data_IF_983942444971
#
_entry.id   IF_983942444971
#
_cell.length_a   1.000
_cell.length_b   1.000
_cell.length_c   1.000
_cell.angle_alpha   90.00
_cell.angle_beta   90.00
_cell.angle_gamma   90.00
#
_symmetry.space_group_name_H-M   'P 1'
#
loop_
_entity.id
_entity.type
_entity.pdbx_description
1 polymer ?
#
# COMPACT_ATOMS: atom_id res chain seq x y z
N UNK A 1 4.49 -21.90 -13.24
CA UNK A 1 3.51 -21.87 -12.40
C UNK A 1 3.16 -23.53 -12.97
N UNK A 2 2.67 -24.02 -11.61
CA UNK A 2 2.30 -26.03 -11.77
C UNK A 2 1.36 -25.87 -10.92
N UNK A 3 0.51 -26.39 -11.50
CA UNK A 3 -1.50 -26.53 -11.57
C UNK A 3 -1.79 -28.42 -11.07
N UNK A 4 -2.14 -28.84 -9.41
CA UNK A 4 -2.55 -29.97 -9.72
C UNK A 4 -4.24 -30.16 -8.61
N UNK A 5 -4.85 -30.86 -8.54
CA UNK A 5 -6.04 -30.67 -7.90
C UNK A 5 -5.78 -30.03 -6.24
N UNK A 6 -6.47 -29.01 -5.95
CA UNK A 6 -6.20 -28.45 -4.67
C UNK A 6 -5.17 -28.14 -4.46
N UNK A 7 -3.85 -27.88 -5.23
CA UNK A 7 -3.05 -27.33 -4.76
C UNK A 7 -2.41 -26.00 -6.46
N UNK A 8 -1.42 -25.34 -6.17
CA UNK A 8 -0.89 -24.67 -6.87
C UNK A 8 0.63 -24.13 -6.39
N UNK A 9 1.86 -24.33 -7.21
CA UNK A 9 2.73 -22.97 -7.07
C UNK A 9 3.42 -22.91 -8.25
N UNK A 10 4.39 -21.50 -7.48
CA UNK A 10 4.57 -20.31 -8.33
C UNK A 10 6.50 -20.28 -8.00
N UNK A 11 7.16 -20.38 -8.64
CA UNK A 11 8.37 -20.11 -9.01
C UNK A 11 8.82 -19.02 -9.80
N UNK A 12 9.39 -18.25 -9.32
CA UNK A 12 9.87 -16.93 -10.23
C UNK A 12 9.94 -15.65 -9.42
N UNK A 13 9.15 -14.70 -10.78
CA UNK A 13 8.78 -12.56 -9.93
C UNK A 13 7.63 -12.96 -10.11
N UNK A 14 7.04 -12.42 -8.95
CA UNK A 14 5.56 -11.79 -9.34
C UNK A 14 5.01 -10.86 -8.57
N UNK A 15 3.63 -10.03 -8.63
CA UNK A 15 3.29 -9.36 -7.94
C UNK A 15 1.90 -9.79 -7.27
N UNK A 16 1.71 -9.54 -6.08
CA UNK A 16 0.84 -10.03 -5.28
C UNK A 16 0.16 -8.42 -4.77
N UNK A 17 -1.45 -9.00 -4.30
CA UNK A 17 -1.91 -8.06 -3.62
C UNK A 17 -2.66 -8.71 -2.52
N UNK A 18 -2.64 -8.22 -1.72
CA UNK A 18 -3.67 -8.52 -0.58
C UNK A 18 -4.14 -6.93 0.45
N UNK A 19 -5.44 -7.19 0.57
CA UNK A 19 -6.04 -5.93 1.04
C UNK A 19 -7.76 -5.99 0.53
N UNK A 20 -8.29 -5.08 1.75
CA UNK A 20 -9.91 -4.49 0.93
C UNK A 20 -10.00 -3.34 1.56
N UNK A 21 -9.30 -2.01 2.06
CA UNK A 21 -9.28 -0.55 2.24
C UNK A 21 -9.17 -0.07 1.11
N UNK A 22 -9.16 0.95 0.67
CA UNK A 22 -9.37 2.04 -0.47
C UNK A 22 -7.98 2.70 0.05
N UNK A 23 -7.56 3.33 0.84
CA UNK A 23 -6.99 4.42 1.51
C UNK A 23 -5.65 3.92 1.53
N UNK A 24 -5.54 2.86 1.78
CA UNK A 24 -4.12 1.90 2.21
C UNK A 24 -4.29 0.42 2.33
N UNK A 25 -3.47 -0.17 1.98
CA UNK A 25 -3.57 -1.67 2.19
C UNK A 25 -2.32 -1.94 3.50
N UNK A 26 -2.53 -1.86 4.31
CA UNK A 26 -1.90 -2.71 5.44
C UNK A 26 -1.54 -3.96 5.42
N UNK A 27 -2.28 -4.97 5.03
CA UNK A 27 -1.52 -6.52 5.45
C UNK A 27 -1.02 -7.01 3.77
N UNK A 28 -0.86 -5.94 2.67
CA UNK A 28 0.27 -6.11 1.47
C UNK A 28 1.61 -5.83 2.00
N UNK A 29 2.17 -6.98 2.31
CA UNK A 29 4.05 -7.23 3.00
C UNK A 29 4.58 -7.89 1.87
N UNK A 30 4.09 -8.49 1.29
CA UNK A 30 4.77 -9.46 0.14
C UNK A 30 5.78 -8.25 -1.16
N UNK A 31 5.66 -7.53 -1.30
CA UNK A 31 5.68 -6.76 -2.66
C UNK A 31 6.35 -5.61 -2.53
N UNK A 32 7.42 -5.24 -2.23
CA UNK A 32 8.54 -3.77 -2.30
C UNK A 32 7.40 -2.56 -3.11
N UNK A 33 7.20 -1.68 -2.11
CA UNK A 33 6.20 -0.59 -2.64
C UNK A 33 7.42 0.32 -4.16
N UNK A 34 6.83 0.59 -5.17
CA UNK A 34 7.67 1.41 -5.96
C UNK A 34 7.14 3.10 -6.08
N UNK A 35 7.65 3.71 -5.18
CA UNK A 35 7.47 4.92 -5.03
C UNK A 35 7.94 6.00 -6.52
N UNK A 36 9.05 5.38 -7.43
CA UNK A 36 9.01 5.99 -8.44
C UNK A 36 7.75 6.16 -9.42
N UNK A 37 7.02 5.12 -9.37
CA UNK A 37 6.12 4.73 -10.50
C UNK A 37 5.03 5.43 -9.85
N UNK A 38 4.56 5.64 -8.41
CA UNK A 38 3.24 6.07 -8.25
C UNK A 38 3.33 5.96 -6.15
N UNK A 39 3.25 7.52 -5.95
CA UNK A 39 3.21 8.00 -4.31
C UNK A 39 2.22 7.25 -3.46
N UNK A 40 0.82 7.08 -4.22
CA UNK A 40 -0.33 6.17 -3.36
C UNK A 40 0.54 4.94 -2.41
N UNK A 41 1.59 4.17 -3.14
CA UNK A 41 1.94 3.37 -2.42
C UNK A 41 1.35 1.49 -2.93
N UNK A 42 0.45 2.08 -4.18
CA UNK A 42 -0.14 0.97 -4.64
C UNK A 42 0.89 0.16 -5.54
N UNK A 43 1.68 1.05 -6.45
CA UNK A 43 2.26 0.83 -7.19
C UNK A 43 3.67 -0.40 -6.98
N UNK A 44 3.82 -1.87 -6.72
CA UNK A 44 4.43 -2.85 -6.50
C UNK A 44 5.63 -3.56 -7.31
N UNK A 45 6.51 -3.70 -7.13
CA UNK A 45 7.66 -4.28 -7.22
C UNK A 45 7.31 -5.74 -7.69
N UNK A 46 7.53 -6.07 -8.74
CA UNK A 46 7.52 -8.07 -8.92
C UNK A 46 8.86 -8.24 -7.55
N UNK A 47 8.53 -9.38 -7.00
CA UNK A 47 8.97 -10.35 -5.40
C UNK A 47 9.53 -11.64 -5.95
N UNK A 48 10.80 -11.36 -6.17
CA UNK A 48 11.47 -13.32 -6.49
C UNK A 48 10.94 -13.86 -4.77
N UNK A 49 10.54 -14.95 -5.80
CA UNK A 49 9.80 -15.98 -4.44
C UNK A 49 9.41 -17.41 -4.86
N UNK A 50 9.20 -18.07 -4.06
CA UNK A 50 8.66 -19.47 -4.21
C UNK A 50 7.33 -19.33 -3.11
N UNK A 51 5.85 -19.56 -3.50
CA UNK A 51 4.56 -19.77 -3.32
C UNK A 51 3.79 -20.78 -3.58
N UNK A 52 3.59 -21.82 -2.49
CA UNK A 52 2.77 -22.77 -2.19
C UNK A 52 1.40 -22.60 -2.28
N UNK A 53 0.41 -22.83 -2.67
CA UNK A 53 -1.08 -22.84 -2.59
C UNK A 53 -1.44 -23.78 -2.11
N UNK A 54 -2.73 -24.09 -0.88
CA UNK A 54 -3.32 -25.52 -0.57
C UNK A 54 -4.53 -24.65 -0.41
N UNK A 55 -5.57 -25.40 -1.30
CA UNK A 55 -7.34 -25.16 -1.74
C UNK A 55 -8.06 -26.25 -0.65
N UNK A 56 -8.74 -25.92 0.50
CA UNK A 56 -9.42 -27.04 0.88
C UNK A 56 -11.23 -26.20 1.11
N UNK A 57 -11.84 -26.77 1.50
CA UNK A 57 -13.01 -26.52 1.72
C UNK A 57 -13.14 -25.38 2.82
N UNK A 58 -12.55 -24.97 3.57
CA UNK A 58 -12.45 -23.95 4.87
C UNK A 58 -11.35 -22.75 3.97
N UNK A 59 -10.99 -22.85 3.50
CA UNK A 59 -9.86 -21.81 2.52
C UNK A 59 -8.76 -22.36 2.02
N UNK A 60 -7.85 -21.24 1.27
CA UNK A 60 -6.35 -21.46 1.28
C UNK A 60 -5.74 -20.93 1.81
N UNK A 61 -4.74 -22.13 1.78
CA UNK A 61 -3.32 -22.11 2.58
C UNK A 61 -2.40 -21.32 1.51
N UNK A 62 -1.37 -20.51 1.87
CA UNK A 62 -0.48 -20.08 0.84
C UNK A 62 0.65 -19.95 1.76
N UNK A 63 1.91 -20.37 1.34
CA UNK A 63 3.25 -20.73 2.11
C UNK A 63 4.21 -19.97 0.81
N UNK A 64 5.00 -19.25 1.46
CA UNK A 64 5.97 -17.91 0.84
C UNK A 64 7.63 -18.05 1.03
N UNK A 65 8.14 -18.53 0.55
CA UNK A 65 9.95 -18.50 0.14
C UNK A 65 10.20 -17.07 -0.45
N UNK A 66 10.53 -16.02 0.62
CA UNK A 66 11.31 -14.84 -0.64
C UNK A 66 12.97 -14.97 -0.28
N UNK A 67 13.28 -15.43 -1.49
CA UNK A 67 14.73 -15.80 -1.21
C UNK A 67 15.91 -13.90 -1.36
N UNK A 68 14.93 -13.23 -2.24
CA UNK A 68 15.95 -12.04 -2.27
C UNK A 68 15.24 -10.98 -2.65
N UNK A 69 15.62 -9.79 -1.47
CA UNK A 69 14.80 -8.55 -0.81
C UNK A 69 15.31 -7.67 -2.14
N UNK A 70 14.10 -6.72 -2.37
CA UNK A 70 14.58 -5.70 -3.42
C UNK A 70 14.34 -4.23 -3.03
N UNK A 71 15.26 -3.56 -2.81
CA UNK A 71 15.07 -2.13 -1.90
C UNK A 71 14.04 -1.34 -2.35
N UNK A 72 13.56 -0.12 -2.09
CA UNK A 72 12.38 0.66 -1.77
C UNK A 72 13.16 1.54 -3.12
N UNK A 73 12.81 2.04 -4.42
CA UNK A 73 13.22 3.10 -4.79
C UNK A 73 12.64 4.36 -4.53
N UNK A 74 13.86 5.21 -4.35
CA UNK A 74 13.00 6.42 -3.87
C UNK A 74 13.67 7.55 -4.99
N UNK A 75 13.18 9.27 -4.95
CA UNK A 75 13.62 9.67 -5.83
C UNK A 75 15.01 10.83 -5.52
N UNK A 76 15.37 10.70 -6.38
CA UNK A 76 17.09 11.63 -6.51
C UNK A 76 16.50 12.71 -6.36
N UNK A 77 17.68 13.86 -5.82
CA UNK A 77 17.76 15.00 -5.63
C UNK A 77 17.35 16.31 -6.74
N UNK A 78 17.12 15.73 -8.14
CA UNK A 78 16.12 16.70 -8.90
C UNK A 78 15.21 15.92 -9.39
N UNK A 79 14.27 14.88 -8.90
CA UNK A 79 12.89 14.75 -8.62
C UNK A 79 11.73 15.07 -7.92
N UNK A 80 10.78 15.21 -8.44
CA UNK A 80 9.63 16.22 -7.44
C UNK A 80 9.29 14.74 -6.84
N UNK A 81 7.76 14.72 -5.72
CA UNK A 81 7.65 14.27 -5.06
C UNK A 81 8.80 13.50 -4.50
N UNK A 82 9.60 14.10 -3.78
CA UNK A 82 10.80 13.97 -2.40
C UNK A 82 10.37 13.90 -1.43
N UNK A 83 10.95 13.44 -0.52
CA UNK A 83 11.38 13.37 1.40
C UNK A 83 12.20 15.32 0.64
N UNK A 84 11.79 15.59 2.23
CA UNK A 84 12.34 17.21 2.51
C UNK A 84 13.92 16.91 1.95
N UNK A 85 14.17 15.66 2.54
CA UNK A 85 16.00 15.38 2.36
C UNK A 85 16.14 14.24 1.36
N UNK A 86 17.33 14.22 0.67
CA UNK A 86 17.66 13.52 0.08
C UNK A 86 18.14 12.50 0.48
N UNK A 87 17.33 11.13 -0.24
CA UNK A 87 17.92 9.71 0.40
C UNK A 87 19.16 9.23 -0.59
N UNK A 88 20.00 8.50 -0.11
CA UNK A 88 21.06 8.03 -0.25
C UNK A 88 20.85 6.50 -0.20
N UNK A 89 20.47 5.79 -1.49
CA UNK A 89 20.12 4.22 -1.49
C UNK A 89 21.81 3.62 -1.29
N UNK A 90 22.59 3.88 -1.74
CA UNK A 90 24.01 3.49 -2.08
C UNK A 90 24.59 3.27 -0.76
N UNK A 91 24.49 3.52 0.44
CA UNK A 91 24.63 3.21 1.69
C UNK A 91 23.57 2.31 2.40
N UNK A 92 23.00 1.87 1.98
CA UNK A 92 21.77 1.13 2.78
C UNK A 92 21.97 0.06 3.38
N UNK A 93 21.02 0.17 4.48
CA UNK A 93 21.70 -0.69 5.75
C UNK A 93 20.91 -1.38 5.69
N UNK A 94 21.36 -2.90 6.40
CA UNK A 94 20.62 -4.23 6.65
C UNK A 94 20.65 -4.80 8.15
N UNK A 95 19.17 -4.93 8.89
CA UNK A 95 19.77 -5.27 10.16
C UNK A 95 20.29 -7.18 10.15
N UNK A 96 19.76 -7.78 8.80
CA UNK A 96 20.21 -9.05 8.51
C UNK A 96 21.51 -8.88 7.75
N UNK A 97 22.81 -10.00 8.50
CA UNK A 97 24.33 -10.00 7.68
C UNK A 97 24.06 -10.26 6.17
N UNK A 98 22.78 -11.29 6.09
CA UNK A 98 23.22 -11.59 4.42
C UNK A 98 22.21 -10.25 3.61
N UNK A 99 22.07 -9.39 4.23
CA UNK A 99 21.85 -8.08 3.36
C UNK A 99 20.43 -8.73 2.37
N UNK A 100 20.09 -8.11 1.32
CA UNK A 100 19.28 -8.34 -0.12
C UNK A 100 19.01 -10.04 -0.03
N UNK A 101 19.87 -10.83 0.26
CA UNK A 101 19.85 -12.19 -0.03
C UNK A 101 19.24 -13.25 1.70
N UNK A 102 18.88 -12.11 2.61
CA UNK A 102 18.21 -12.57 3.71
C UNK A 102 17.01 -13.29 3.06
N UNK A 103 16.78 -14.64 3.48
CA UNK A 103 14.95 -15.58 3.04
C UNK A 103 14.02 -15.28 4.28
N UNK A 104 13.47 -14.42 3.25
CA UNK A 104 11.90 -13.92 3.90
C UNK A 104 10.73 -14.98 4.23
N UNK A 105 10.15 -15.08 5.16
CA UNK A 105 9.15 -16.20 4.82
C UNK A 105 7.20 -15.95 5.24
N UNK A 106 6.34 -16.10 4.53
CA UNK A 106 5.32 -15.61 5.34
C UNK A 106 4.05 -17.28 4.87
N UNK A 107 2.98 -16.82 5.88
CA UNK A 107 1.94 -18.03 5.60
C UNK A 107 1.02 -17.05 5.63
N UNK A 108 -0.23 -17.72 4.86
CA UNK A 108 -1.34 -16.80 4.88
C UNK A 108 -2.26 -18.15 4.76
N UNK A 109 -3.63 -17.87 5.16
CA UNK A 109 -4.73 -18.67 5.00
C UNK A 109 -6.28 -17.40 4.72
N UNK A 110 -6.59 -17.60 3.83
CA UNK A 110 -7.86 -17.06 3.28
C UNK A 110 -8.53 -18.06 2.70
N UNK A 111 -10.66 -17.51 3.81
CA UNK A 111 -11.51 -17.95 3.27
C UNK A 111 -12.40 -16.74 3.22
N UNK A 112 -13.23 -17.13 1.76
CA UNK A 112 -14.31 -16.74 1.41
C UNK A 112 -15.63 -17.57 1.81
N UNK A 113 -16.86 -17.31 2.92
CA UNK A 113 -17.75 -17.76 3.17
C UNK A 113 -18.93 -16.78 3.23
N UNK A 114 -20.08 -17.39 2.20
CA UNK A 114 -21.25 -16.19 2.26
C UNK A 114 -20.95 -15.01 2.01
N UNK A 115 -21.30 -14.02 3.03
CA UNK A 115 -20.59 -12.68 2.87
C UNK A 115 -19.29 -12.09 3.47
N UNK A 116 -18.79 -13.23 3.71
CA UNK A 116 -17.15 -12.91 4.74
C UNK A 116 -16.17 -13.03 3.74
N UNK A 117 -15.13 -12.44 3.41
CA UNK A 117 -13.87 -12.10 3.00
C UNK A 117 -13.18 -12.39 4.38
N UNK A 118 -12.39 -12.62 4.89
CA UNK A 118 -11.25 -13.25 6.07
C UNK A 118 -9.76 -14.06 5.22
N UNK A 119 -8.74 -13.56 5.47
CA UNK A 119 -7.35 -13.10 5.68
C UNK A 119 -7.16 -13.05 6.75
N UNK A 120 -5.88 -14.17 7.36
CA UNK A 120 -5.10 -13.74 8.02
C UNK A 120 -3.82 -14.50 7.77
N UNK A 121 -2.47 -13.55 8.02
CA UNK A 121 -1.55 -13.87 7.07
C UNK A 121 -0.04 -13.78 8.59
N UNK A 122 1.19 -14.08 8.46
CA UNK A 122 2.26 -13.33 9.05
C UNK A 122 3.91 -13.82 8.40
N UNK A 123 4.02 -12.43 8.69
CA UNK A 123 5.19 -12.10 7.76
C UNK A 123 6.38 -12.30 8.38
N UNK A 124 7.65 -13.00 8.25
CA UNK A 124 8.51 -13.04 8.96
C UNK A 124 9.86 -12.52 8.35
N UNK A 125 10.20 -11.11 8.15
CA UNK A 125 11.37 -10.69 7.28
C UNK A 125 11.88 -9.34 7.17
N UNK A 126 12.82 -9.20 6.04
CA UNK A 126 12.99 -7.78 6.08
C UNK A 126 11.82 -7.02 5.50
N UNK A 127 11.50 -5.55 6.28
CA UNK A 127 10.65 -4.68 5.90
C UNK A 127 10.26 -4.13 4.86
N UNK A 128 9.10 -4.16 4.13
CA UNK A 128 9.30 -3.52 2.79
C UNK A 128 8.90 -1.56 3.24
N UNK A 129 9.11 -1.20 3.85
CA UNK A 129 9.49 0.36 4.87
C UNK A 129 10.75 0.20 5.17
N UNK A 130 11.44 1.30 5.04
CA UNK A 130 12.70 1.60 5.17
C UNK A 130 12.52 2.69 6.43
N UNK A 131 13.21 2.54 7.39
CA UNK A 131 13.44 3.93 8.51
C UNK A 131 14.85 4.31 8.13
N UNK A 132 15.20 5.46 8.89
CA UNK A 132 16.19 6.32 7.80
C UNK A 132 17.23 6.92 9.06
N UNK A 133 18.63 6.45 9.12
CA UNK A 133 19.47 6.89 9.57
C UNK A 133 19.85 8.21 9.01
N UNK A 134 20.05 9.98 9.19
CA UNK A 134 20.54 10.57 9.30
C UNK A 134 22.69 11.14 8.89
N UNK A 135 22.21 10.61 7.56
CA UNK A 135 24.17 11.36 7.38
C UNK A 135 24.10 12.73 7.02
N UNK A 136 25.32 13.14 8.12
CA UNK A 136 25.45 14.55 8.64
C UNK A 136 27.22 14.74 8.46
N UNK A 137 27.81 13.99 7.24
CA UNK A 137 29.55 13.86 6.97
C UNK A 137 29.57 15.06 6.38
N UNK A 138 28.52 15.46 5.51
CA UNK A 138 28.76 16.90 4.60
C UNK A 138 27.48 17.56 5.26
N UNK A 139 27.93 18.18 6.19
CA UNK A 139 26.33 19.03 6.89
C UNK A 139 26.06 19.98 6.00
N UNK A 140 26.52 21.08 4.41
CA UNK A 140 25.84 21.46 4.09
C UNK A 140 25.05 20.89 2.97
N UNK A 141 25.22 19.60 2.86
CA UNK A 141 23.92 18.26 1.91
C UNK A 141 23.46 17.22 2.97
N UNK A 142 22.65 17.47 3.86
CA UNK A 142 22.63 16.26 4.33
C UNK A 142 21.80 15.33 3.87
N UNK A 143 21.75 13.89 4.15
CA UNK A 143 20.98 13.13 3.25
C UNK A 143 20.34 11.92 4.60
N UNK A 144 19.74 11.38 4.21
CA UNK A 144 18.62 10.01 4.63
C UNK A 144 19.31 8.87 4.11
N UNK A 145 19.97 7.74 5.04
CA UNK A 145 20.43 6.72 4.90
C UNK A 145 19.44 5.28 4.73
N UNK A 146 18.65 4.62 3.96
CA UNK A 146 17.18 3.76 4.33
C UNK A 146 18.27 2.52 4.98
N UNK A 147 17.78 2.38 6.12
CA UNK A 147 17.87 1.03 6.72
C UNK A 147 16.43 0.10 7.18
N UNK A 148 16.63 -1.17 6.68
CA UNK A 148 15.93 -2.09 6.15
C UNK A 148 15.81 -3.67 7.51
N UNK A 149 15.02 -3.05 8.28
CA UNK A 149 15.09 -3.90 9.57
C UNK A 149 13.96 -5.28 9.45
N UNK A 150 14.28 -5.69 10.13
CA UNK A 150 14.02 -7.46 10.31
C UNK A 150 12.43 -7.20 11.46
N UNK A 151 11.39 -7.33 10.74
CA UNK A 151 10.27 -7.40 11.16
C UNK A 151 9.13 -9.00 11.20
N UNK A 152 8.81 -8.99 12.35
CA UNK A 152 7.53 -10.03 12.65
C UNK A 152 6.41 -9.33 12.77
N UNK A 153 5.21 -9.43 11.38
CA UNK A 153 3.84 -9.28 11.25
C UNK A 153 3.10 -10.13 11.34
N UNK A 154 1.92 -9.65 12.15
CA UNK A 154 1.00 -10.74 12.11
C UNK A 154 -0.23 -9.56 11.42
N UNK A 155 -0.91 -10.03 10.09
CA UNK A 155 -2.29 -9.52 9.72
C UNK A 155 -3.95 -9.68 9.40
N UNK A 156 -4.29 -9.40 9.78
CA UNK A 156 -5.79 -9.89 9.81
C UNK A 156 -6.46 -8.33 8.69
N UNK A 157 -7.13 -9.40 7.81
CA UNK A 157 -8.32 -8.42 6.68
C UNK A 157 -9.50 -9.58 6.77
N UNK A 158 -10.77 -8.24 6.88
CA UNK A 158 -11.85 -8.58 6.88
C UNK A 158 -12.55 -7.46 5.89
N UNK A 159 -13.85 -8.46 5.14
CA UNK A 159 -15.00 -7.62 4.34
C UNK A 159 -15.92 -8.40 4.76
N UNK A 160 -17.34 -7.82 5.27
CA UNK A 160 -18.37 -7.88 4.93
C UNK A 160 -19.46 -7.65 3.76
N UNK A 161 -20.08 -8.20 3.08
CA UNK A 161 -20.61 -7.49 2.23
C UNK A 161 -22.68 -7.49 2.47
N UNK A 162 -23.00 -6.34 2.48
CA UNK A 162 -24.62 -6.62 3.08
C UNK A 162 -25.10 -5.77 2.24
N UNK A 163 -25.70 -6.61 1.12
CA UNK A 163 -27.02 -6.04 0.42
C UNK A 163 -25.96 -4.67 -0.50
N UNK A 164 -26.02 -3.05 -0.74
CA UNK A 164 -25.57 -2.35 -1.11
C UNK A 164 -23.61 -1.97 -0.15
N UNK A 165 -23.94 -2.53 0.99
CA UNK A 165 -22.85 -2.01 2.13
C UNK A 165 -21.60 -2.98 1.89
N UNK A 166 -20.69 -2.57 2.02
CA UNK A 166 -19.42 -3.13 2.05
C UNK A 166 -18.77 -2.84 3.72
N UNK A 167 -18.69 -3.40 4.44
CA UNK A 167 -17.85 -2.99 5.85
C UNK A 167 -16.56 -3.53 6.21
N UNK A 168 -15.05 -3.05 6.10
CA UNK A 168 -14.19 -3.42 5.76
C UNK A 168 -13.07 -3.26 6.74
N UNK A 169 -12.39 -4.26 7.15
CA UNK A 169 -11.15 -3.88 8.55
C UNK A 169 -9.79 -4.45 7.79
N UNK A 170 -8.83 -3.55 7.77
CA UNK A 170 -7.69 -4.30 7.90
C UNK A 170 -6.36 -3.54 8.99
N UNK A 171 -5.95 -4.65 9.77
CA UNK A 171 -5.29 -5.08 11.08
C UNK A 171 -3.85 -5.69 11.18
N UNK A 172 -3.03 -4.83 11.66
CA UNK A 172 -1.28 -5.46 11.82
C UNK A 172 -0.98 -5.40 13.07
N UNK A 173 -0.48 -6.23 13.28
CA UNK A 173 0.21 -6.32 14.92
C UNK A 173 2.06 -6.44 14.17
N UNK A 174 3.12 -5.38 14.88
CA UNK A 174 4.22 -5.87 14.08
C UNK A 174 5.34 -5.29 15.33
N UNK A 175 6.28 -5.86 15.11
CA UNK A 175 7.46 -5.49 15.93
C UNK A 175 8.91 -5.88 15.10
N UNK A 176 9.83 -4.85 15.34
CA UNK A 176 11.11 -4.70 14.34
C UNK A 176 11.55 -3.29 13.92
N UNK A 177 10.63 -2.37 14.51
CA UNK A 177 11.01 -1.02 14.43
C UNK A 177 10.56 -0.54 15.82
N UNK A 178 11.77 -0.35 16.77
CA UNK A 178 11.46 -0.33 18.46
C UNK A 178 10.48 -0.93 19.01
N UNK A 179 9.28 -0.11 19.94
CA UNK A 179 8.37 -1.12 20.24
C UNK A 179 7.25 -2.06 19.15
N UNK A 180 6.48 -3.05 20.32
CA UNK A 180 5.85 -3.67 18.78
C UNK A 180 4.55 -2.73 18.84
N UNK A 181 3.47 -2.15 17.47
CA UNK A 181 2.93 -1.51 17.68
C UNK A 181 1.74 -1.77 16.70
N UNK A 182 0.55 -1.40 16.74
CA UNK A 182 -0.56 -1.68 15.81
C UNK A 182 -0.54 -0.74 15.26
N UNK A 183 -1.65 -1.20 13.89
CA UNK A 183 -2.32 -0.58 12.68
C UNK A 183 -3.64 -0.58 12.58
N UNK A 184 -4.37 -0.15 12.29
CA UNK A 184 -5.90 -0.52 11.85
C UNK A 184 -6.20 0.82 10.62
N UNK A 185 -6.64 0.11 9.59
CA UNK A 185 -7.44 0.66 8.79
C UNK A 185 -9.30 0.20 8.35
N UNK A 186 -10.21 1.00 8.85
CA UNK A 186 -11.16 0.31 8.71
C UNK A 186 -12.47 1.24 7.95
N UNK A 187 -13.25 0.84 7.69
CA UNK A 187 -14.27 2.25 7.22
C UNK A 187 -15.36 0.76 6.32
N UNK A 188 -16.28 1.76 5.30
CA UNK A 188 -17.38 1.34 4.66
C UNK A 188 -17.47 2.10 3.41
N UNK A 189 -18.01 1.32 2.75
CA UNK A 189 -19.22 1.48 1.38
C UNK A 189 -20.37 1.64 1.20
N UNK A 190 -21.28 2.42 0.61
CA UNK A 190 -22.38 2.24 0.07
C UNK A 190 -22.42 2.50 -1.25
N UNK A 191 -22.93 1.89 -2.10
CA UNK A 191 -23.35 1.93 -3.28
C UNK A 191 -24.47 2.09 -3.50
N UNK A 192 -24.69 2.69 -4.43
CA UNK A 192 -26.20 3.56 -5.02
C UNK A 192 -25.96 3.45 -6.55
N UNK A 193 -27.03 1.98 -6.75
CA UNK A 193 -26.87 0.81 -7.75
C UNK A 193 -27.90 1.78 -8.85
N UNK A 194 -27.56 1.77 -10.08
CA UNK A 194 -28.00 2.56 -11.31
C UNK A 194 -28.69 3.79 -11.22
N UNK A 195 -27.75 4.56 -11.00
CA UNK A 195 -28.25 6.14 -10.51
C UNK A 195 -28.97 6.42 -11.71
N UNK A 196 -29.99 7.28 -11.70
CA UNK A 196 -30.69 8.06 -12.65
C UNK A 196 -31.17 7.28 -13.80
N UNK A 197 -31.47 5.40 -13.81
CA UNK A 197 -31.64 4.50 -14.46
C UNK A 197 -30.60 4.93 -15.42
N UNK A 198 -29.29 4.71 -15.20
CA UNK A 198 -27.92 4.99 -16.78
C UNK A 198 -27.27 3.64 -16.64
N UNK A 199 -27.68 3.09 -15.70
CA UNK A 199 -26.70 1.42 -15.09
C UNK A 199 -25.25 1.99 -14.67
N UNK A 200 -25.47 3.28 -14.51
CA UNK A 200 -23.75 3.48 -13.66
C UNK A 200 -24.24 3.33 -12.25
N UNK A 201 -23.67 3.20 -11.76
CA UNK A 201 -23.44 2.99 -9.78
C UNK A 201 -22.31 3.85 -9.53
N UNK A 202 -22.64 4.11 -8.23
CA UNK A 202 -22.36 5.52 -7.28
C UNK A 202 -21.68 4.54 -5.83
N UNK A 203 -20.33 4.42 -5.35
CA UNK A 203 -19.82 3.98 -4.29
C UNK A 203 -19.78 5.13 -3.32
N UNK A 204 -20.22 5.08 -2.08
CA UNK A 204 -19.86 6.42 -0.88
C UNK A 204 -18.81 5.52 0.04
N UNK A 205 -17.13 5.88 0.09
CA UNK A 205 -16.18 5.27 0.87
C UNK A 205 -16.04 6.35 2.01
N UNK A 206 -15.79 5.79 3.15
CA UNK A 206 -15.30 6.32 4.03
C UNK A 206 -14.41 4.99 4.85
N UNK A 207 -13.25 6.02 5.01
CA UNK A 207 -12.52 4.66 6.08
C UNK A 207 -11.62 5.67 7.05
N UNK A 208 -11.06 5.42 7.96
CA UNK A 208 -10.74 5.58 9.36
C UNK A 208 -9.05 5.16 9.40
N UNK A 209 -7.49 5.22 9.27
CA UNK A 209 -6.61 4.74 9.54
C UNK A 209 -5.54 5.25 10.65
N UNK A 210 -5.31 4.45 11.51
CA UNK A 210 -4.44 4.65 12.89
C UNK A 210 -3.05 4.03 12.43
N UNK A 211 -1.96 4.38 13.00
CA UNK A 211 -0.72 3.85 13.05
C UNK A 211 0.06 4.10 13.97
N UNK A 212 -0.11 3.03 15.09
CA UNK A 212 0.68 3.51 16.43
C UNK A 212 2.39 3.43 16.56
N UNK A 213 2.89 3.24 15.17
CA UNK A 213 4.63 3.05 15.75
C UNK A 213 5.16 4.71 15.99
N UNK A 214 6.49 4.52 16.09
CA UNK A 214 6.90 5.64 16.47
C UNK A 214 6.97 6.70 15.33
N UNK A 215 7.15 8.13 15.93
CA UNK A 215 7.41 8.84 14.41
C UNK A 215 8.37 9.59 14.06
N UNK A 216 9.43 8.75 14.94
CA UNK A 216 11.00 8.97 14.53
C UNK A 216 11.21 7.93 13.40
N UNK A 217 12.28 9.08 12.62
CA UNK A 217 12.46 7.97 11.28
C UNK A 217 13.62 6.99 11.43
N UNK A 218 14.13 7.36 12.37
CA UNK A 218 15.32 6.21 12.85
C UNK A 218 14.99 5.15 13.45
N UNK A 219 13.80 5.21 13.57
CA UNK A 219 13.45 4.12 15.07
C UNK A 219 12.31 3.48 13.78
N UNK A 220 11.05 3.89 13.28
CA UNK A 220 10.62 3.60 12.70
C UNK A 220 10.19 3.99 11.20
N UNK A 221 9.49 3.31 9.75
CA UNK A 221 9.54 4.00 8.92
C UNK A 221 8.13 5.24 9.18
N UNK A 222 8.55 6.33 8.55
CA UNK A 222 7.43 7.32 8.10
C UNK A 222 6.58 6.92 7.17
N UNK A 223 5.18 7.30 8.11
CA UNK A 223 3.67 6.82 7.06
C UNK A 223 3.08 7.84 6.98
N UNK A 224 2.57 8.42 6.02
CA UNK A 224 0.89 9.32 5.88
C UNK A 224 -0.10 9.40 6.58
N UNK A 225 -0.18 7.94 7.17
CA UNK A 225 -1.40 7.23 7.50
C UNK A 225 -1.65 6.90 9.04
N UNK A 226 -1.40 7.83 9.97
CA UNK A 226 -1.17 7.62 11.54
C UNK A 226 -2.59 7.98 11.89
N UNK A 227 -3.50 8.67 11.73
CA UNK A 227 -4.51 9.37 12.26
C UNK A 227 -5.35 10.38 11.51
N UNK A 228 -5.90 9.53 10.15
CA UNK A 228 -6.34 10.12 9.02
C UNK A 228 -8.13 9.84 8.53
N UNK A 229 -8.59 10.48 8.23
CA UNK A 229 -10.16 10.28 7.37
C UNK A 229 -9.94 10.36 5.77
N UNK A 230 -10.46 9.02 5.33
CA UNK A 230 -10.60 9.14 4.25
C UNK A 230 -11.56 9.39 3.22
N UNK A 231 -12.50 9.95 2.78
CA UNK A 231 -13.84 9.78 2.43
C UNK A 231 -13.50 9.85 0.44
N UNK A 232 -14.17 9.11 -0.07
CA UNK A 232 -14.22 8.83 -1.80
C UNK A 232 -15.27 8.09 -2.15
N UNK A 233 -15.98 8.83 -3.21
CA UNK A 233 -16.81 8.72 -4.36
C UNK A 233 -15.95 8.00 -5.46
N UNK A 234 -17.22 6.81 -5.73
CA UNK A 234 -16.29 5.82 -6.84
C UNK A 234 -17.54 5.85 -7.72
N UNK A 235 -17.26 6.20 -9.46
CA UNK A 235 -18.29 6.16 -10.07
C UNK A 235 -17.66 5.06 -11.17
N UNK A 236 -18.88 3.88 -11.43
CA UNK A 236 -18.69 2.96 -12.01
C UNK A 236 -19.67 2.77 -13.11
N UNK A 237 -19.10 3.30 -14.96
CA UNK A 237 -20.56 3.36 -15.44
C UNK A 237 -21.02 2.45 -16.51
N UNK A 238 -20.08 0.99 -15.76
CA UNK A 238 -20.93 -0.49 -16.14
C UNK A 238 -20.98 -0.51 -18.09
N UNK A 239 -20.20 0.54 -18.71
CA UNK A 239 -20.27 0.36 -19.76
C UNK A 239 -19.12 -0.82 -20.67
N UNK A 240 -19.11 -0.77 -21.84
CA UNK A 240 -18.29 -1.83 -22.54
C UNK A 240 -16.87 -1.26 -22.31
N UNK A 241 -16.59 0.13 -22.03
CA UNK A 241 -15.29 0.48 -22.67
C UNK A 241 -14.94 0.88 -20.84
N UNK A 242 -15.18 0.01 -19.94
CA UNK A 242 -15.16 -0.32 -18.52
C UNK A 242 -14.57 1.29 -17.74
N UNK A 243 -15.30 2.39 -18.41
CA UNK A 243 -15.00 3.78 -17.50
C UNK A 243 -15.55 3.66 -16.11
N UNK A 244 -14.29 4.47 -15.40
CA UNK A 244 -14.48 4.50 -14.05
C UNK A 244 -14.29 5.82 -13.39
N UNK A 245 -14.41 6.46 -12.67
CA UNK A 245 -14.00 7.07 -11.54
C UNK A 245 -13.54 6.97 -9.94
N UNK A 246 -12.23 7.33 -9.18
CA UNK A 246 -12.68 7.01 -7.97
C UNK A 246 -12.04 8.30 -7.48
N UNK A 247 -12.37 9.21 -7.25
CA UNK A 247 -12.10 10.64 -6.20
C UNK A 247 -12.09 10.72 -4.58
N UNK A 248 -10.89 10.82 -3.97
CA UNK A 248 -10.78 10.72 -2.93
C UNK A 248 -10.08 11.95 -2.16
N UNK A 249 -10.37 12.19 -0.91
CA UNK A 249 -9.93 12.79 -0.11
C UNK A 249 -9.90 12.58 1.28
N UNK A 250 -7.95 12.29 1.69
CA UNK A 250 -7.36 11.85 3.03
C UNK A 250 -7.22 13.14 3.79
N UNK A 251 -8.00 13.08 4.48
CA UNK A 251 -7.05 14.16 5.65
C UNK A 251 -6.80 13.88 7.11
N UNK A 252 -5.45 14.57 7.31
CA UNK A 252 -4.60 14.07 8.36
C UNK A 252 -5.48 15.09 9.69
N UNK A 253 -5.92 14.43 10.95
CA UNK A 253 -6.95 14.52 11.71
C UNK A 253 -5.86 15.26 13.29
N UNK A 254 -4.49 14.69 13.15
CA UNK A 254 -3.75 15.49 13.87
C UNK A 254 -3.12 17.01 13.35
N UNK A 255 -2.04 16.53 12.25
CA UNK A 255 -0.85 17.91 11.67
C UNK A 255 -1.79 18.42 10.63
N UNK A 256 -3.40 18.18 10.16
CA UNK A 256 -3.94 18.81 9.23
C UNK A 256 -4.13 18.93 7.60
N UNK A 257 -2.67 17.75 7.19
CA UNK A 257 -2.27 17.96 5.89
C UNK A 257 -3.26 17.53 5.37
N UNK A 258 -3.77 17.56 4.14
CA UNK A 258 -5.05 17.02 3.16
C UNK A 258 -4.07 16.71 1.54
N UNK A 259 -4.56 15.49 1.42
CA UNK A 259 -4.16 14.35 0.04
C UNK A 259 -5.68 14.97 -0.84
N UNK A 260 -5.42 14.84 -1.83
CA UNK A 260 -6.65 14.56 -2.75
C UNK A 260 -6.25 14.10 -4.18
N UNK A 261 -6.49 12.38 -4.18
CA UNK A 261 -6.62 12.05 -5.38
C UNK A 261 -7.83 12.20 -6.39
N UNK A 262 -7.42 12.16 -7.50
CA UNK A 262 -8.86 11.83 -8.10
C UNK A 262 -7.93 10.89 -9.63
N UNK A 263 -8.43 9.87 -9.92
CA UNK A 263 -8.33 8.84 -10.72
C UNK A 263 -9.48 8.69 -11.45
N UNK A 264 -9.62 8.53 -13.05
CA UNK A 264 -10.53 7.78 -14.42
C UNK A 264 -10.11 7.68 -15.30
N UNK A 265 -10.41 6.00 -15.90
CA UNK A 265 -9.98 5.35 -16.10
C UNK A 265 -11.19 5.11 -17.44
N UNK A 266 -10.37 4.94 -18.69
CA UNK A 266 -11.53 4.40 -20.01
C UNK A 266 -10.92 3.58 -20.73
N UNK A 267 -11.53 2.52 -21.53
CA UNK A 267 -11.12 2.08 -22.53
C UNK A 267 -11.47 2.84 -23.58
N UNK A 268 -10.52 2.84 -24.48
CA UNK A 268 -10.94 3.48 -26.11
C UNK A 268 -11.13 2.74 -27.43
N UNK A 269 -10.46 1.78 -27.29
CA UNK A 269 -9.91 0.76 -28.33
C UNK A 269 -10.00 -0.74 -27.87
N UNK A 270 -9.85 -1.95 -28.16
CA UNK A 270 -9.29 -3.31 -27.65
C UNK A 270 -8.48 -2.92 -27.04
N UNK A 271 -6.86 -2.98 -27.21
CA UNK A 271 -5.82 -2.86 -26.83
C UNK A 271 -5.08 -1.26 -26.57
N UNK A 272 -6.01 0.14 -26.26
CA UNK A 272 -5.83 1.35 -26.03
C UNK A 272 -6.97 1.87 -24.37
N UNK A 273 -6.30 1.80 -23.17
CA UNK A 273 -6.93 2.79 -22.09
C UNK A 273 -6.15 3.80 -21.43
N UNK A 274 -6.95 4.68 -21.54
CA UNK A 274 -6.26 5.99 -21.52
C UNK A 274 -6.69 6.41 -19.98
N UNK A 275 -5.96 6.81 -18.99
CA UNK A 275 -6.11 7.26 -17.70
C UNK A 275 -5.65 8.50 -17.51
N UNK A 276 -6.08 9.19 -16.70
CA UNK A 276 -6.01 10.49 -16.65
C UNK A 276 -6.15 10.55 -14.52
N UNK A 277 -4.80 10.79 -14.12
CA UNK A 277 -4.73 10.98 -12.75
C UNK A 277 -4.77 12.98 -12.35
N UNK A 278 -5.10 12.67 -11.30
CA UNK A 278 -4.72 14.10 -10.40
C UNK A 278 -4.58 14.09 -8.95
N UNK A 279 -3.50 14.53 -8.63
CA UNK A 279 -2.60 14.52 -7.10
C UNK A 279 -2.52 15.93 -6.37
N UNK A 280 -2.61 16.74 -5.09
CA UNK A 280 -3.19 17.18 -4.94
C UNK A 280 -2.98 17.48 -3.27
N UNK A 281 -1.68 18.27 -2.84
CA UNK A 281 -0.98 18.03 -1.08
C UNK A 281 -1.02 19.77 -0.53
N UNK A 282 -1.89 19.96 0.29
CA UNK A 282 -2.35 20.67 0.65
C UNK A 282 -2.09 20.89 2.22
N UNK A 283 -1.85 21.79 3.24
CA UNK A 283 -1.67 22.23 4.36
C UNK A 283 -0.60 21.38 4.99
N UNK A 284 -0.12 20.54 4.56
CA UNK A 284 1.09 20.30 5.32
C UNK A 284 2.07 20.60 5.93
N UNK A 285 2.45 20.76 7.51
CA UNK A 285 3.09 21.79 8.48
C UNK A 285 4.37 20.93 8.21
N UNK A 286 5.54 22.05 8.30
CA UNK A 286 6.93 21.71 8.31
C UNK A 286 7.51 20.80 8.95
N UNK A 287 7.01 20.07 9.97
CA UNK A 287 7.62 18.81 10.94
C UNK A 287 6.46 17.52 10.67
N UNK A 288 6.12 17.61 9.24
CA UNK A 288 5.21 16.42 8.79
C UNK A 288 6.44 15.71 7.71
N UNK A 289 6.92 14.49 8.24
CA UNK A 289 8.33 13.86 7.76
C UNK A 289 7.60 13.45 6.07
N UNK A 290 6.35 13.30 6.08
CA UNK A 290 6.37 12.79 4.49
C UNK A 290 5.62 13.88 3.95
N UNK A 291 4.48 14.56 3.73
CA UNK A 291 3.90 15.28 3.38
C UNK A 291 4.42 16.64 2.91
N UNK A 292 5.29 17.52 3.15
CA UNK A 292 5.94 18.85 3.58
C UNK A 292 6.71 18.28 2.13
N UNK A 293 7.41 16.93 2.05
CA UNK A 293 8.18 16.81 0.95
C UNK A 293 6.87 17.33 -0.52
N UNK A 294 5.71 16.68 -0.08
CA UNK A 294 5.16 16.83 -1.56
C UNK A 294 4.38 18.22 -1.65
N UNK A 295 4.46 19.13 -0.58
CA UNK A 295 3.26 19.97 -0.09
C UNK A 295 3.39 20.96 -1.96
N UNK A 296 4.64 21.28 -2.58
CA UNK A 296 4.49 22.08 -3.87
C UNK A 296 4.59 21.36 -5.28
N UNK A 297 4.11 19.75 -4.99
CA UNK A 297 4.00 19.16 -5.95
C UNK A 297 2.91 18.56 -6.79
N UNK A 298 1.74 19.28 -6.19
CA UNK A 298 0.78 18.55 -6.54
C UNK A 298 0.47 18.93 -8.30
N UNK A 299 -0.61 17.89 -9.04
CA UNK A 299 0.08 17.64 -10.74
C UNK A 299 -1.08 17.11 -11.50
N UNK A 300 -1.40 16.96 -12.57
CA UNK A 300 -2.06 16.24 -13.09
C UNK A 300 -1.36 15.46 -14.19
N UNK A 301 -1.80 14.28 -14.73
CA UNK A 301 -1.24 13.63 -15.66
C UNK A 301 -2.25 12.95 -16.56
N UNK A 302 -1.96 12.20 -17.38
CA UNK A 302 -2.53 11.43 -18.67
C UNK A 302 -1.45 10.03 -18.91
N UNK A 303 -2.10 8.99 -19.24
CA UNK A 303 -1.35 8.14 -19.61
C UNK A 303 -2.74 6.93 -20.41
N UNK A 304 -1.73 6.61 -21.43
CA UNK A 304 -2.31 5.54 -22.38
C UNK A 304 -1.71 4.43 -22.73
#
# INVERSE_FOLDING_TARGET
MHVEDGWDTTVGVAKLFWGVTESRHLVDIINQTDLLEEIDQEQKLGQPMINLNLTRDYGTFSLFVLPYFREQRYENRQGRLRFALPIDTDQAHYDSARGARHTDVAVRWYHNQGNWDIGLAHFRGTSREAAFDFDLNNPAEPTLVPRYDMINQTGLEIQYTADAWLLKLETITRAGHGDRFTAVTTGVEYTLFDIMKSGADLGLISEYNYDGRDVNPTVAPPVPYDSDLFFALRLSMNDTHSSSVLAGILQDMAGGATFVNVEASRRFAQDWTVELQGRFFMDAAPDDFVFYGYHQDSYAQLRL
#
